data_IF_047760124769
#
_entry.id   IF_047760124769
#
_cell.length_a   1.000
_cell.length_b   1.000
_cell.length_c   1.000
_cell.angle_alpha   90.00
_cell.angle_beta   90.00
_cell.angle_gamma   90.00
#
_symmetry.space_group_name_H-M   'P 1'
#
loop_
_entity.id
_entity.type
_entity.pdbx_description
1 polymer ?
#
# COMPACT_ATOMS: atom_id res chain seq x y z
N UNK A 1 1.57 -3.65 -7.88
CA UNK A 1 2.97 -3.93 -6.77
C UNK A 1 2.48 -2.81 -5.71
N UNK A 2 2.54 -3.02 -4.31
CA UNK A 2 2.68 -2.92 -3.24
C UNK A 2 3.92 -3.47 -2.67
N UNK A 3 5.08 -2.45 -2.18
CA UNK A 3 6.25 -3.32 -1.65
C UNK A 3 5.90 -2.47 -0.29
N UNK A 4 5.10 -3.38 0.40
CA UNK A 4 5.53 -3.06 1.94
C UNK A 4 6.66 -3.14 2.45
N UNK A 5 7.58 -2.25 2.38
CA UNK A 5 8.68 -2.55 3.52
C UNK A 5 8.39 -1.87 4.56
N UNK A 6 8.18 -2.59 5.15
CA UNK A 6 8.28 -2.25 6.79
C UNK A 6 10.16 -1.81 7.30
N UNK A 7 9.91 -0.74 7.72
CA UNK A 7 10.80 0.17 8.14
C UNK A 7 11.55 0.04 9.72
N UNK A 8 11.59 -0.92 9.89
CA UNK A 8 11.97 -1.52 11.03
C UNK A 8 12.54 -2.82 11.56
N UNK A 9 13.62 -3.20 10.47
CA UNK A 9 14.90 -3.77 10.96
C UNK A 9 16.02 -3.55 11.04
N UNK A 10 16.16 -2.85 11.60
CA UNK A 10 18.07 -2.20 11.72
C UNK A 10 18.31 -2.59 13.01
N UNK A 11 19.02 -4.12 12.58
CA UNK A 11 19.97 -4.68 13.09
C UNK A 11 20.87 -4.47 14.18
N UNK A 12 21.11 -4.45 15.30
CA UNK A 12 21.60 -4.02 16.71
C UNK A 12 22.61 -5.03 16.52
N UNK A 13 23.61 -5.12 16.09
CA UNK A 13 24.90 -5.94 16.67
C UNK A 13 25.66 -4.87 17.86
N UNK A 14 25.44 -5.11 18.82
CA UNK A 14 26.46 -4.58 19.80
C UNK A 14 27.44 -5.02 19.85
N UNK A 15 28.68 -3.76 19.41
CA UNK A 15 29.96 -3.93 19.84
C UNK A 15 30.47 -3.65 20.98
N UNK A 16 30.85 -4.29 22.44
CA UNK A 16 31.50 -3.55 22.86
C UNK A 16 33.17 -3.56 22.73
N UNK A 17 33.61 -2.19 22.86
CA UNK A 17 34.71 -1.79 22.58
C UNK A 17 35.19 -0.69 24.00
N UNK A 18 36.00 -1.40 25.31
CA UNK A 18 36.13 -0.44 26.45
C UNK A 18 37.77 -0.43 26.18
N UNK A 19 38.28 0.86 26.49
CA UNK A 19 39.24 1.15 27.08
C UNK A 19 40.32 1.45 25.84
N UNK A 20 40.52 2.82 25.46
CA UNK A 20 42.12 3.70 26.53
C UNK A 20 42.04 5.05 25.84
N UNK A 21 42.37 5.94 26.72
CA UNK A 21 42.54 7.39 26.77
C UNK A 21 43.45 7.54 25.87
N UNK A 22 43.26 9.45 25.42
CA UNK A 22 44.28 9.87 24.72
C UNK A 22 43.79 11.03 23.96
N UNK A 23 43.80 12.13 25.02
CA UNK A 23 43.62 13.66 24.89
C UNK A 23 44.16 14.29 23.35
N UNK A 24 43.68 14.49 22.43
CA UNK A 24 43.81 14.80 21.22
C UNK A 24 42.97 16.25 20.85
N UNK A 25 42.79 17.36 21.43
CA UNK A 25 42.20 18.63 20.55
C UNK A 25 43.22 18.68 19.54
N UNK A 26 42.21 18.80 18.31
CA UNK A 26 42.08 19.80 17.57
C UNK A 26 41.10 20.18 16.69
N UNK A 27 40.44 21.59 16.38
CA UNK A 27 40.34 22.32 15.23
C UNK A 27 38.68 22.02 14.52
N UNK A 28 37.69 22.86 13.87
CA UNK A 28 37.24 23.12 13.43
C UNK A 28 36.07 21.54 13.12
N UNK A 29 35.20 21.67 14.02
CA UNK A 29 33.47 21.15 13.56
C UNK A 29 33.33 22.21 12.17
N UNK A 30 33.53 21.90 11.53
CA UNK A 30 32.88 22.27 9.75
C UNK A 30 31.25 21.21 9.96
N UNK A 31 30.53 22.21 10.43
CA UNK A 31 29.17 21.70 10.46
C UNK A 31 28.75 21.07 9.31
N UNK A 32 28.59 20.26 9.05
CA UNK A 32 27.89 19.66 7.91
C UNK A 32 26.79 19.69 7.52
N UNK A 33 26.27 20.86 6.92
CA UNK A 33 24.76 21.08 6.61
C UNK A 33 24.52 20.26 5.97
N UNK A 34 23.73 19.53 6.86
CA UNK A 34 22.44 18.73 6.71
C UNK A 34 21.60 19.13 5.80
N UNK A 35 21.73 18.34 4.45
CA UNK A 35 20.95 19.09 2.83
C UNK A 35 19.70 18.65 3.31
N UNK A 36 18.52 19.25 3.32
CA UNK A 36 17.34 18.63 3.59
C UNK A 36 17.08 17.56 2.08
N UNK A 37 16.79 16.75 2.54
CA UNK A 37 16.53 15.48 1.25
C UNK A 37 15.45 16.43 0.45
N UNK A 38 15.53 16.97 -1.03
CA UNK A 38 15.50 17.70 -1.90
C UNK A 38 14.25 17.03 -2.01
N UNK A 39 12.46 16.93 -2.10
CA UNK A 39 11.28 16.43 -2.52
C UNK A 39 11.69 16.20 -3.95
N UNK A 40 12.15 15.31 -4.76
CA UNK A 40 12.12 14.61 -6.08
C UNK A 40 11.04 15.23 -6.64
N UNK A 41 10.68 15.95 -7.93
CA UNK A 41 10.05 16.64 -8.56
C UNK A 41 8.71 14.99 -8.72
N UNK A 42 7.69 15.09 -8.07
CA UNK A 42 6.27 14.20 -8.26
C UNK A 42 6.36 13.70 -9.58
N UNK A 43 6.43 12.96 -9.89
CA UNK A 43 6.35 12.09 -11.38
C UNK A 43 5.16 12.49 -11.73
N UNK A 44 4.88 13.36 -13.05
CA UNK A 44 3.88 13.67 -13.74
C UNK A 44 3.40 13.31 -14.00
N UNK A 45 1.87 12.29 -14.00
CA UNK A 45 1.39 11.28 -14.79
C UNK A 45 0.85 12.14 -15.91
N UNK A 46 0.92 11.35 -16.91
CA UNK A 46 0.47 11.95 -17.81
C UNK A 46 -0.58 11.58 -18.39
N UNK A 47 -1.49 12.12 -18.83
CA UNK A 47 -2.89 11.48 -19.16
C UNK A 47 -2.91 10.15 -20.46
N UNK A 48 -3.60 9.79 -20.52
CA UNK A 48 -4.04 8.36 -21.68
C UNK A 48 -4.06 8.90 -22.74
N UNK A 49 -3.55 8.22 -24.02
CA UNK A 49 -3.75 8.88 -25.05
C UNK A 49 -5.21 8.85 -25.25
N UNK A 50 -5.44 9.46 -26.65
CA UNK A 50 -6.78 9.65 -27.04
C UNK A 50 -7.33 8.58 -28.28
N UNK A 51 -8.16 8.09 -27.09
CA UNK A 51 -8.58 6.42 -27.08
C UNK A 51 -8.06 5.48 -26.23
N UNK A 52 -7.70 5.68 -25.70
CA UNK A 52 -7.07 4.37 -24.25
C UNK A 52 -8.60 3.91 -24.17
N UNK A 53 -8.37 2.74 -24.18
CA UNK A 53 -9.93 2.03 -23.71
C UNK A 53 -8.83 0.91 -22.61
N UNK A 54 -10.16 1.23 -21.25
CA UNK A 54 -9.73 0.43 -20.03
C UNK A 54 -9.87 -1.13 -20.47
N UNK A 55 -9.11 -1.92 -19.84
CA UNK A 55 -9.08 -3.09 -20.26
C UNK A 55 -10.06 -3.80 -19.75
N UNK A 56 -10.97 -3.77 -19.75
CA UNK A 56 -12.38 -4.23 -19.22
C UNK A 56 -12.96 -5.76 -19.22
N UNK A 57 -12.96 -6.44 -18.40
CA UNK A 57 -13.09 -7.90 -18.41
C UNK A 57 -11.84 -8.41 -18.67
N UNK A 58 -10.88 -7.95 -18.41
CA UNK A 58 -9.51 -8.52 -17.93
C UNK A 58 -9.02 -8.76 -16.30
N UNK A 59 -8.53 -9.61 -16.15
CA UNK A 59 -7.82 -10.16 -15.00
C UNK A 59 -6.32 -10.40 -14.86
N UNK A 60 -5.94 -9.61 -14.00
CA UNK A 60 -4.37 -9.52 -13.88
C UNK A 60 -3.85 -10.27 -12.90
N UNK A 61 -3.23 -11.71 -13.39
CA UNK A 61 -3.01 -12.80 -11.33
C UNK A 61 -1.34 -12.05 -11.33
N UNK A 62 -1.27 -11.89 -10.23
CA UNK A 62 0.11 -11.47 -9.78
C UNK A 62 -0.01 -12.93 -8.57
N UNK A 63 1.80 -13.28 -8.68
CA UNK A 63 2.24 -13.95 -7.65
C UNK A 63 3.21 -12.95 -6.42
N UNK A 64 3.20 -13.40 -5.34
CA UNK A 64 3.87 -12.41 -4.17
C UNK A 64 4.92 -13.17 -3.88
N UNK A 65 5.85 -13.19 -4.36
CA UNK A 65 7.11 -13.81 -3.37
C UNK A 65 7.44 -13.24 -2.39
N UNK A 66 8.06 -14.21 -1.38
CA UNK A 66 8.73 -13.35 -0.13
C UNK A 66 9.87 -14.41 -0.07
N UNK A 67 11.31 -14.05 -0.68
CA UNK A 67 12.46 -14.75 -0.34
C UNK A 67 12.22 -16.03 -1.71
N UNK A 68 12.12 -17.17 -1.45
CA UNK A 68 12.04 -18.49 -2.27
C UNK A 68 10.78 -19.03 -1.63
N UNK A 69 9.62 -18.08 -0.91
CA UNK A 69 8.19 -18.54 -1.02
C UNK A 69 7.34 -17.90 -1.48
N UNK A 70 5.96 -18.65 -1.91
CA UNK A 70 5.07 -17.88 -2.62
C UNK A 70 4.36 -17.71 -1.49
N UNK A 71 4.30 -16.45 -1.10
CA UNK A 71 3.41 -15.98 -0.12
C UNK A 71 2.15 -15.80 -0.51
N UNK A 72 1.43 -15.14 -1.83
CA UNK A 72 0.41 -15.30 -2.34
C UNK A 72 0.02 -15.33 -3.23
N UNK A 73 -1.58 -14.90 -3.95
CA UNK A 73 -1.68 -14.59 -5.00
C UNK A 73 -2.39 -13.11 -5.14
N UNK A 74 -2.32 -11.95 -5.96
CA UNK A 74 -3.24 -10.77 -6.00
C UNK A 74 -4.08 -10.75 -6.85
N UNK A 75 -5.23 -11.03 -7.51
CA UNK A 75 -5.77 -11.11 -8.41
C UNK A 75 -6.56 -9.73 -8.68
N UNK A 76 -6.22 -8.61 -10.04
CA UNK A 76 -6.72 -7.70 -10.44
C UNK A 76 -7.38 -7.26 -11.68
N UNK A 77 -9.06 -7.01 -11.27
CA UNK A 77 -9.99 -7.22 -12.16
C UNK A 77 -10.55 -5.24 -12.25
N UNK A 78 -10.86 -5.27 -13.87
CA UNK A 78 -11.23 -3.66 -14.22
C UNK A 78 -12.31 -3.99 -14.77
N UNK A 79 -13.80 -3.43 -14.68
CA UNK A 79 -14.91 -4.05 -15.23
C UNK A 79 -16.34 -2.89 -15.51
N UNK A 80 -16.85 -2.27 -16.21
CA UNK A 80 -17.71 -1.21 -15.61
C UNK A 80 -18.90 -1.57 -14.99
N UNK A 81 -20.08 -0.51 -14.26
CA UNK A 81 -20.43 -0.90 -13.13
C UNK A 81 -21.31 0.46 -13.41
N UNK A 82 -22.39 0.44 -14.63
CA UNK A 82 -23.01 1.75 -14.83
C UNK A 82 -22.12 2.60 -15.70
N UNK A 83 -22.47 3.73 -15.02
CA UNK A 83 -21.85 4.59 -15.50
C UNK A 83 -20.55 5.47 -14.93
N UNK A 84 -19.99 3.94 -13.96
CA UNK A 84 -18.48 3.85 -13.43
C UNK A 84 -17.69 2.85 -13.84
N UNK A 85 -16.53 3.21 -13.73
CA UNK A 85 -15.73 1.92 -13.86
C UNK A 85 -15.51 1.21 -12.17
N UNK A 86 -15.25 -0.01 -12.40
CA UNK A 86 -14.94 -0.68 -10.92
C UNK A 86 -13.87 -1.50 -10.75
N UNK A 87 -12.62 -0.90 -10.21
CA UNK A 87 -11.61 -2.12 -10.04
C UNK A 87 -12.28 -2.98 -8.91
N UNK A 88 -11.85 -4.11 -8.73
CA UNK A 88 -11.79 -5.13 -7.90
C UNK A 88 -10.57 -6.18 -7.66
N UNK A 89 -9.88 -5.90 -7.16
CA UNK A 89 -8.30 -6.85 -6.27
C UNK A 89 -8.47 -7.77 -4.99
N UNK A 90 -8.52 -8.47 -5.10
CA UNK A 90 -8.33 -9.86 -4.33
C UNK A 90 -7.05 -10.12 -4.36
N UNK A 91 -6.80 -10.88 -2.58
CA UNK A 91 -5.68 -11.12 -1.88
C UNK A 91 -5.70 -11.89 -1.52
N UNK A 92 -4.93 -13.21 -1.60
CA UNK A 92 -4.86 -14.60 -0.56
C UNK A 92 -3.49 -14.86 -0.38
N UNK A 93 -3.29 -15.15 0.95
CA UNK A 93 -2.24 -15.55 1.18
C UNK A 93 -1.83 -16.83 0.72
N UNK A 94 -0.88 -17.85 0.64
CA UNK A 94 -0.88 -19.29 0.22
C UNK A 94 0.07 -19.87 0.67
N UNK A 95 0.72 -20.78 1.18
CA UNK A 95 1.25 -22.04 1.63
C UNK A 95 1.30 -21.91 2.97
N UNK A 96 2.95 -21.94 3.82
CA UNK A 96 3.41 -21.57 4.81
C UNK A 96 3.14 -20.11 5.62
N UNK A 97 2.68 -19.27 4.20
CA UNK A 97 2.47 -17.91 4.82
C UNK A 97 0.94 -17.62 5.53
N UNK A 98 -0.09 -18.45 4.74
CA UNK A 98 -1.39 -18.82 5.01
C UNK A 98 -2.08 -19.53 6.66
N UNK A 99 -0.74 -20.48 6.89
CA UNK A 99 -0.64 -21.39 7.86
C UNK A 99 -0.34 -20.12 9.09
N UNK A 100 0.93 -19.52 8.93
CA UNK A 100 0.75 -18.18 9.94
C UNK A 100 0.23 -17.13 10.27
N UNK A 101 -0.52 -16.85 9.04
CA UNK A 101 -0.96 -15.03 8.64
C UNK A 101 -2.15 -15.70 7.69
N UNK A 102 -3.30 -16.21 8.16
CA UNK A 102 -4.25 -15.90 6.83
C UNK A 102 -4.57 -15.16 6.44
N UNK A 103 -4.57 -14.27 5.13
CA UNK A 103 -5.60 -13.18 4.28
C UNK A 103 -6.14 -13.73 2.97
N UNK A 104 -7.54 -12.88 3.73
CA UNK A 104 -8.54 -12.80 2.35
C UNK A 104 -9.25 -11.69 2.48
N UNK A 105 -8.06 -10.71 1.62
CA UNK A 105 -8.49 -9.40 1.07
C UNK A 105 -9.33 -9.42 -0.08
N UNK A 106 -10.41 -8.35 -0.16
CA UNK A 106 -11.22 -8.14 -1.27
C UNK A 106 -11.15 -6.38 -1.23
N UNK A 107 -10.68 -6.24 -1.73
CA UNK A 107 -10.73 -4.60 -1.97
C UNK A 107 -11.11 -3.89 -3.48
N UNK A 108 -12.38 -2.83 -3.64
CA UNK A 108 -13.07 -2.54 -4.81
C UNK A 108 -13.15 -0.81 -4.76
N UNK A 109 -12.53 -0.46 -5.96
CA UNK A 109 -12.83 1.02 -5.91
C UNK A 109 -13.58 1.60 -7.28
N UNK A 110 -14.61 2.34 -7.32
CA UNK A 110 -15.54 2.37 -8.03
C UNK A 110 -14.98 4.40 -8.81
N UNK A 111 -15.07 4.84 -10.04
CA UNK A 111 -14.12 5.59 -10.30
C UNK A 111 -15.02 6.13 -11.55
N UNK A 112 -14.81 7.36 -12.06
CA UNK A 112 -15.54 7.71 -13.11
C UNK A 112 -14.25 7.79 -13.84
N UNK A 113 -14.57 7.37 -14.84
CA UNK A 113 -13.18 7.00 -16.14
C UNK A 113 -13.19 8.20 -17.13
N UNK A 114 -13.99 9.07 -17.08
CA UNK A 114 -13.54 10.25 -17.45
C UNK A 114 -12.47 11.40 -16.79
N UNK A 115 -12.60 11.41 -15.04
CA UNK A 115 -11.70 11.85 -14.38
C UNK A 115 -10.30 11.15 -14.11
N UNK A 116 -10.94 9.32 -13.78
CA UNK A 116 -10.17 8.80 -12.86
C UNK A 116 -9.89 9.35 -11.27
N UNK A 117 -11.29 9.74 -11.32
CA UNK A 117 -11.18 10.53 -9.36
C UNK A 117 -12.11 8.87 -9.29
N UNK A 118 -11.73 8.14 -8.12
CA UNK A 118 -12.19 7.26 -6.74
C UNK A 118 -13.86 8.31 -6.21
N UNK A 119 -15.29 7.69 -6.58
CA UNK A 119 -16.13 8.26 -5.74
C UNK A 119 -16.29 7.26 -4.67
N UNK A 120 -15.72 6.07 -4.88
CA UNK A 120 -16.13 5.00 -3.47
C UNK A 120 -14.95 4.02 -3.65
N UNK A 121 -14.86 3.70 -2.19
CA UNK A 121 -13.87 2.49 -2.06
C UNK A 121 -14.74 1.64 -0.97
N UNK A 122 -14.74 0.43 -1.55
CA UNK A 122 -15.09 -0.76 -0.26
C UNK A 122 -13.75 -1.76 0.05
N UNK A 123 -13.49 -2.03 1.37
CA UNK A 123 -12.56 -3.04 1.55
C UNK A 123 -13.62 -3.54 2.44
N UNK A 124 -13.37 -5.13 2.06
CA UNK A 124 -13.32 -6.13 3.34
C UNK A 124 -12.06 -6.82 3.34
N UNK A 125 -11.27 -6.88 4.71
CA UNK A 125 -10.21 -8.01 4.95
C UNK A 125 -11.00 -8.83 6.01
N UNK A 126 -9.88 -9.67 5.73
CA UNK A 126 -9.64 -11.05 6.39
C UNK A 126 -7.97 -11.21 6.68
N UNK A 127 -7.91 -11.10 7.74
CA UNK A 127 -6.17 -10.60 8.37
C UNK A 127 -6.00 -11.31 9.38
N UNK A 128 -5.14 -12.55 9.51
CA UNK A 128 -5.35 -13.32 10.74
C UNK A 128 -6.84 -13.10 11.67
N UNK A 129 -6.39 -13.15 12.53
CA UNK A 129 -7.54 -12.63 13.50
C UNK A 129 -8.81 -11.80 13.30
N UNK A 130 -8.58 -11.30 12.33
CA UNK A 130 -8.93 -9.66 12.27
C UNK A 130 -10.19 -9.72 11.12
N UNK A 131 -10.88 -9.47 10.72
CA UNK A 131 -12.21 -9.49 10.19
C UNK A 131 -12.99 -7.92 10.22
N UNK A 132 -12.65 -7.08 9.02
CA UNK A 132 -12.98 -5.20 8.96
C UNK A 132 -13.72 -5.33 7.17
N UNK A 133 -14.83 -4.56 7.92
CA UNK A 133 -15.32 -4.11 6.38
C UNK A 133 -14.71 -2.69 6.38
N UNK A 134 -14.63 -1.20 5.34
CA UNK A 134 -14.36 -0.30 5.70
C UNK A 134 -14.48 0.12 3.97
N UNK A 135 -15.51 1.14 4.45
CA UNK A 135 -15.93 1.97 3.12
C UNK A 135 -15.68 3.04 3.29
N UNK A 136 -15.16 3.79 2.15
CA UNK A 136 -14.58 5.54 1.75
C UNK A 136 -15.63 6.14 0.90
N UNK A 137 -15.95 6.85 0.94
CA UNK A 137 -17.19 8.12 -0.06
C UNK A 137 -16.44 9.28 -0.13
N UNK A 138 -15.85 9.75 -1.55
CA UNK A 138 -15.71 10.68 -1.51
C UNK A 138 -16.40 12.09 -2.16
N UNK A 139 -16.18 13.38 -1.34
CA UNK A 139 -17.77 13.99 -1.30
C UNK A 139 -16.79 15.12 -2.13
N UNK A 140 -16.50 14.76 -3.06
CA UNK A 140 -15.44 16.32 -3.89
C UNK A 140 -15.92 17.40 -3.56
N UNK A 141 -17.46 18.10 -3.67
CA UNK A 141 -18.15 19.15 -3.78
C UNK A 141 -17.71 19.59 -2.44
N UNK A 142 -17.59 18.67 -1.21
CA UNK A 142 -17.51 19.53 0.03
C UNK A 142 -16.10 18.94 0.30
N UNK A 143 -15.35 18.98 -0.67
CA UNK A 143 -13.66 18.57 -0.32
C UNK A 143 -13.16 17.45 0.91
N UNK A 144 -14.34 16.19 0.97
CA UNK A 144 -13.96 15.62 2.02
C UNK A 144 -14.39 14.10 1.80
N UNK A 145 -13.66 12.74 2.72
CA UNK A 145 -14.10 11.69 2.64
C UNK A 145 -14.61 11.19 3.66
N UNK A 146 -15.96 10.71 3.56
CA UNK A 146 -16.15 9.83 4.53
C UNK A 146 -16.09 8.44 4.83
N UNK A 147 -15.28 8.10 6.13
CA UNK A 147 -14.76 7.03 6.32
C UNK A 147 -16.09 6.27 7.34
N UNK A 148 -16.34 4.93 7.22
CA UNK A 148 -16.69 3.85 7.87
C UNK A 148 -16.42 2.86 8.14
N UNK A 149 -16.03 2.38 9.15
CA UNK A 149 -15.01 1.24 9.53
C UNK A 149 -16.08 0.39 9.92
N UNK A 150 -16.27 -1.33 10.29
CA UNK A 150 -17.12 -1.79 11.21
C UNK A 150 -16.16 -3.06 11.10
N UNK A 151 -15.72 -3.21 12.41
CA UNK A 151 -15.17 -4.92 12.94
C UNK A 151 -16.02 -5.71 12.78
N UNK A 152 -16.05 -6.87 11.98
CA UNK A 152 -17.16 -8.02 11.48
C UNK A 152 -17.20 -9.31 12.79
N UNK A 153 -16.25 -9.13 13.70
CA UNK A 153 -16.16 -10.18 15.00
C UNK A 153 -17.10 -9.65 16.12
N UNK A 154 -17.34 -7.81 16.21
CA UNK A 154 -17.87 -7.57 17.66
C UNK A 154 -18.67 -6.55 16.77
N UNK A 155 -18.98 -6.46 15.23
CA UNK A 155 -19.88 -5.72 14.88
C UNK A 155 -20.31 -3.47 14.77
N UNK A 156 -18.92 -3.58 15.97
CA UNK A 156 -18.80 -2.37 15.73
C UNK A 156 -18.05 -1.23 15.12
#
# INVERSE_FOLDING_TARGET
>A
MVIISSPHYVSSLLLVALLLGGSRNPGAQGQARQEMPTVRPAAQLLPPSPGYRLPDGETYVYSVEWHMFNAGLARVSLDQSGNQQRVTAIADSLGAVNLMYPVHDRFQSFFDPRSFCSEEIVRHSEEGKRRRDTEVRFEYQRHKAVRNDKDLKTGD
#
